data_IF_500972809597
#
_entry.id   IF_500972809597
#
_cell.length_a   1.000
_cell.length_b   1.000
_cell.length_c   1.000
_cell.angle_alpha   90.00
_cell.angle_beta   90.00
_cell.angle_gamma   90.00
#
_symmetry.space_group_name_H-M   'P 1'
#
loop_
_entity.id
_entity.type
_entity.pdbx_description
1 polymer ?
#
# COMPACT_ATOMS: atom_id res chain seq x y z
N UNK A 1 -5.19 20.75 -8.83
CA UNK A 1 -3.83 20.46 -9.00
C UNK A 1 -3.29 19.45 -9.96
N UNK A 2 -2.51 19.97 -10.54
CA UNK A 2 -2.18 18.88 -12.06
C UNK A 2 -1.12 18.30 -11.52
N UNK A 3 -0.18 17.16 -11.93
CA UNK A 3 0.88 16.47 -11.84
C UNK A 3 1.91 17.24 -11.36
N UNK A 4 2.17 18.72 -11.97
CA UNK A 4 3.55 18.97 -11.43
C UNK A 4 3.76 19.68 -10.35
N UNK A 5 2.53 20.36 -9.96
CA UNK A 5 2.21 20.93 -8.39
C UNK A 5 2.05 19.47 -7.70
N UNK A 6 1.21 18.66 -8.37
CA UNK A 6 1.28 17.14 -7.08
C UNK A 6 2.51 16.59 -6.63
N UNK A 7 3.91 16.70 -8.05
CA UNK A 7 5.09 15.86 -7.95
C UNK A 7 5.66 17.27 -6.44
N UNK A 8 5.73 18.40 -6.82
CA UNK A 8 6.31 18.93 -6.16
C UNK A 8 5.60 19.32 -4.63
N UNK A 9 4.30 18.83 -4.36
CA UNK A 9 3.82 18.57 -3.17
C UNK A 9 4.64 17.45 -2.49
N UNK A 10 5.01 16.28 -3.21
CA UNK A 10 4.86 15.41 -2.59
C UNK A 10 6.96 14.95 -1.93
N UNK A 11 7.35 15.64 -2.66
CA UNK A 11 9.17 16.08 -2.83
C UNK A 11 8.71 16.80 -1.42
N UNK A 12 8.28 17.79 -1.17
CA UNK A 12 8.43 18.87 0.04
C UNK A 12 7.86 17.99 1.38
N UNK A 13 7.07 16.93 1.53
CA UNK A 13 6.28 16.38 2.51
C UNK A 13 7.33 15.28 3.31
N UNK A 14 7.47 15.34 4.38
CA UNK A 14 8.09 14.28 5.00
C UNK A 14 7.64 12.85 4.93
N UNK A 15 8.44 12.11 4.48
CA UNK A 15 8.34 10.89 3.67
C UNK A 15 8.31 10.04 4.67
N UNK A 16 7.39 9.37 5.61
CA UNK A 16 7.57 8.33 6.68
C UNK A 16 8.12 6.71 5.77
N UNK A 17 9.18 6.53 5.54
CA UNK A 17 9.93 5.51 4.65
C UNK A 17 9.65 4.45 5.76
N UNK A 18 8.24 3.41 6.08
CA UNK A 18 8.29 2.37 6.72
C UNK A 18 9.18 1.28 6.56
N UNK A 19 10.16 1.21 7.01
CA UNK A 19 11.60 -0.05 6.91
C UNK A 19 11.29 -1.03 6.23
N UNK A 20 9.81 -1.33 6.14
CA UNK A 20 9.85 -2.59 5.97
C UNK A 20 9.10 -2.64 4.36
N UNK A 21 8.83 -1.84 3.77
CA UNK A 21 7.45 -1.90 2.65
C UNK A 21 8.64 -1.26 1.56
N UNK A 22 8.32 -1.60 0.32
CA UNK A 22 8.78 -0.89 -0.88
C UNK A 22 7.96 0.38 -1.57
N UNK A 23 6.75 0.56 -0.95
CA UNK A 23 5.75 1.88 -0.98
C UNK A 23 6.71 2.88 -0.20
N UNK A 24 6.41 4.43 -0.79
CA UNK A 24 6.41 6.12 0.15
C UNK A 24 5.25 6.10 0.76
N UNK A 25 5.23 6.86 1.98
CA UNK A 25 4.24 7.25 3.15
C UNK A 25 4.49 8.33 3.23
N UNK A 26 3.05 9.19 2.89
CA UNK A 26 3.26 10.60 3.70
C UNK A 26 2.03 10.72 4.01
N UNK A 27 2.08 11.84 4.38
CA UNK A 27 0.13 12.73 4.97
C UNK A 27 0.93 13.90 4.82
N UNK A 28 -0.68 14.68 3.92
CA UNK A 28 -0.57 15.72 3.30
C UNK A 28 -1.69 16.37 3.42
N UNK A 29 -1.44 17.98 3.83
CA UNK A 29 -2.34 18.67 4.39
C UNK A 29 -3.43 19.44 3.02
N UNK A 30 -4.49 18.87 3.05
CA UNK A 30 -5.44 19.18 1.86
C UNK A 30 -7.01 20.03 1.80
N UNK A 31 -7.17 21.44 2.05
CA UNK A 31 -8.27 21.95 2.81
C UNK A 31 -8.37 21.78 4.26
N UNK A 32 -7.76 21.76 4.40
CA UNK A 32 -7.15 21.59 6.19
C UNK A 32 -7.46 20.20 6.43
N UNK A 33 -7.99 19.12 5.47
CA UNK A 33 -7.91 17.82 6.38
C UNK A 33 -6.64 17.31 5.72
N UNK A 34 -6.20 15.79 6.70
CA UNK A 34 -4.91 15.14 6.51
C UNK A 34 -5.34 14.32 5.77
N UNK A 35 -4.57 13.94 4.39
CA UNK A 35 -4.56 12.99 3.88
C UNK A 35 -3.65 11.94 3.73
N UNK A 36 -3.87 10.72 3.46
CA UNK A 36 -2.85 9.73 3.36
C UNK A 36 -2.75 9.08 2.42
N UNK A 37 -1.39 9.26 1.74
CA UNK A 37 -0.99 9.40 0.56
C UNK A 37 0.02 7.73 0.74
N UNK A 38 -0.49 6.99 -0.15
CA UNK A 38 0.84 5.96 -0.63
C UNK A 38 1.05 5.91 -2.06
N UNK A 39 2.42 5.62 -2.19
CA UNK A 39 3.03 5.64 -3.74
C UNK A 39 3.43 4.44 -3.59
N UNK A 40 3.38 3.77 -4.89
CA UNK A 40 3.91 2.15 -4.83
C UNK A 40 4.56 2.38 -6.21
N UNK A 41 5.83 1.54 -6.47
CA UNK A 41 6.13 1.58 -8.11
C UNK A 41 5.66 0.90 -8.73
N UNK A 42 5.32 1.23 -9.84
CA UNK A 42 4.57 0.31 -10.77
C UNK A 42 6.04 -0.23 -12.13
N UNK A 43 5.88 -1.39 -11.69
CA UNK A 43 6.71 -1.86 -12.90
C UNK A 43 6.48 -1.93 -14.43
N UNK A 44 7.24 -2.17 -15.42
CA UNK A 44 6.91 -2.26 -17.00
C UNK A 44 5.53 -2.96 -16.97
N UNK A 45 6.19 -4.30 -16.65
CA UNK A 45 4.98 -5.60 -16.95
C UNK A 45 3.89 -5.03 -16.33
N UNK A 46 3.50 -4.41 -15.15
CA UNK A 46 2.27 -4.13 -14.85
C UNK A 46 1.52 -2.79 -15.16
N UNK A 47 2.56 -1.75 -15.72
CA UNK A 47 1.97 -0.78 -16.47
C UNK A 47 1.83 -1.17 -18.48
N UNK A 48 2.35 -2.25 -18.68
CA UNK A 48 1.94 -2.76 -20.13
C UNK A 48 0.26 -3.75 -19.79
N UNK A 49 0.16 -3.80 -18.21
CA UNK A 49 -1.32 -4.63 -18.01
C UNK A 49 -1.92 -4.00 -17.20
N UNK A 50 -2.34 -2.79 -17.05
CA UNK A 50 -3.14 -1.67 -16.47
C UNK A 50 -4.17 -2.52 -15.03
N UNK A 51 -4.51 -2.17 -14.69
CA UNK A 51 -5.93 -2.87 -13.86
C UNK A 51 -5.60 -4.36 -13.78
N UNK A 52 -4.71 -5.66 -14.13
CA UNK A 52 -5.08 -6.67 -13.87
C UNK A 52 -4.40 -6.96 -12.53
N UNK A 53 -5.46 -8.17 -12.41
CA UNK A 53 -4.64 -8.38 -10.74
C UNK A 53 -4.22 -9.96 -10.94
N UNK A 54 -3.39 -10.23 -11.98
CA UNK A 54 -3.10 -11.46 -12.48
C UNK A 54 -1.52 -11.36 -12.26
N UNK A 55 -1.23 -12.69 -11.27
CA UNK A 55 0.07 -12.87 -10.61
C UNK A 55 1.37 -12.97 -11.97
N UNK A 56 1.82 -11.98 -12.41
CA UNK A 56 2.71 -11.98 -14.11
C UNK A 56 3.80 -12.45 -13.73
N UNK A 57 4.54 -12.68 -12.38
CA UNK A 57 5.93 -12.94 -12.07
C UNK A 57 5.34 -14.23 -11.04
N UNK A 58 4.63 -15.00 -11.07
CA UNK A 58 4.11 -16.22 -10.65
C UNK A 58 4.84 -16.43 -9.25
N UNK A 59 4.63 -15.43 -8.78
CA UNK A 59 5.29 -15.50 -7.07
C UNK A 59 4.47 -16.32 -6.46
N UNK A 60 5.35 -16.81 -4.99
CA UNK A 60 4.90 -17.84 -4.52
C UNK A 60 3.26 -16.82 -3.57
N UNK A 61 2.38 -17.97 -3.20
CA UNK A 61 1.23 -17.42 -2.36
C UNK A 61 1.56 -16.38 -0.93
N UNK A 62 2.68 -16.73 -0.57
CA UNK A 62 3.32 -15.94 1.00
C UNK A 62 3.88 -14.37 -0.06
N UNK A 63 3.87 -14.36 -0.60
CA UNK A 63 4.03 -12.93 -1.50
C UNK A 63 3.00 -11.67 -1.03
N UNK A 64 1.50 -12.36 -1.46
CA UNK A 64 0.73 -12.16 -1.53
C UNK A 64 0.93 -10.60 -0.07
N UNK A 65 0.52 -11.38 1.15
CA UNK A 65 0.75 -10.35 2.40
C UNK A 65 1.41 -9.42 3.05
N UNK A 66 2.42 -9.08 2.43
CA UNK A 66 3.79 -7.87 2.56
C UNK A 66 4.18 -7.82 3.73
N UNK A 67 4.01 -9.22 4.47
CA UNK A 67 4.57 -9.81 5.81
C UNK A 67 6.18 -10.25 5.44
N UNK A 68 7.28 -9.58 5.11
CA UNK A 68 8.48 -9.93 5.29
C UNK A 68 9.03 -10.15 3.77
N UNK A 69 8.00 -9.50 3.01
CA UNK A 69 8.27 -10.03 1.29
C UNK A 69 7.78 -8.04 0.55
N UNK A 70 7.87 -8.35 -0.77
CA UNK A 70 8.04 -7.04 -1.47
C UNK A 70 6.63 -6.82 -1.60
N UNK A 71 5.72 -7.38 -1.36
CA UNK A 71 3.99 -7.07 -1.92
C UNK A 71 4.33 -7.22 -3.05
N UNK A 72 2.90 -8.42 -3.67
CA UNK A 72 2.67 -8.40 -5.27
C UNK A 72 1.74 -7.41 -5.59
N UNK A 73 1.48 -7.07 -6.48
CA UNK A 73 0.51 -6.95 -7.25
C UNK A 73 -0.01 -5.13 -7.07
N UNK A 74 0.47 -4.36 -7.45
CA UNK A 74 0.31 -2.80 -7.50
C UNK A 74 -1.04 -2.52 -8.18
N UNK A 75 -1.93 -2.97 -8.87
CA UNK A 75 -3.27 -3.07 -9.36
C UNK A 75 -4.57 -3.73 -8.27
N UNK A 76 -3.67 -4.85 -7.87
CA UNK A 76 -4.66 -5.56 -6.79
C UNK A 76 -5.07 -4.62 -6.03
N UNK A 77 -3.83 -4.13 -5.08
CA UNK A 77 -4.17 -2.92 -3.92
C UNK A 77 -5.13 -1.57 -4.93
N UNK A 78 -4.82 -1.39 -6.18
CA UNK A 78 -5.83 -0.01 -6.38
C UNK A 78 -7.07 -1.02 -7.04
N UNK A 79 -7.51 -2.22 -7.04
CA UNK A 79 -8.57 -2.21 -7.63
C UNK A 79 -9.40 -2.70 -6.14
N UNK A 80 -8.40 -2.84 -5.11
CA UNK A 80 -9.07 -3.69 -3.63
C UNK A 80 -9.94 -2.16 -3.16
N UNK A 81 -8.86 -0.89 -2.85
CA UNK A 81 -8.83 0.34 -2.71
C UNK A 81 -10.68 0.66 -3.22
N UNK A 82 -10.79 0.69 -4.66
CA UNK A 82 -11.50 1.05 -5.42
C UNK A 82 -13.19 0.22 -4.93
N UNK A 83 -13.01 -1.31 -4.68
CA UNK A 83 -13.77 -2.24 -4.29
C UNK A 83 -14.64 -1.68 -3.10
N UNK A 84 -13.16 -1.52 -1.74
CA UNK A 84 -13.68 -1.19 -0.65
C UNK A 84 -14.28 0.32 -0.30
N UNK A 85 -13.85 1.14 -1.66
CA UNK A 85 -14.56 2.63 -1.49
C UNK A 85 -15.86 2.32 -1.53
N UNK A 86 -16.59 1.82 -2.80
CA UNK A 86 -17.56 1.44 -3.29
C UNK A 86 -18.71 1.19 -1.90
N UNK A 87 -17.87 -0.10 -1.53
CA UNK A 87 -18.45 -0.49 -0.42
C UNK A 87 -18.79 0.46 0.92
N UNK A 88 -18.14 1.42 1.21
CA UNK A 88 -18.62 2.22 2.25
C UNK A 88 -19.47 3.14 1.67
N UNK A 89 -19.08 3.91 0.32
CA UNK A 89 -20.38 4.61 -0.20
C UNK A 89 -21.59 3.96 -0.60
N UNK A 90 -21.73 2.51 -0.57
CA UNK A 90 -23.13 2.22 -0.19
C UNK A 90 -23.94 1.44 1.12
N UNK A 91 -22.67 1.63 2.19
CA UNK A 91 -23.07 2.09 3.56
C UNK A 91 -23.49 -0.31 3.26
N UNK A 92 -22.56 -0.69 2.29
CA UNK A 92 -22.44 -2.08 2.70
C UNK A 92 -21.25 -2.63 3.88
N UNK A 93 -20.55 -1.90 3.63
CA UNK A 93 -19.30 -1.87 4.78
C UNK A 93 -18.92 -0.78 5.15
N UNK A 94 -18.96 0.01 6.59
CA UNK A 94 -18.20 1.06 6.24
C UNK A 94 -17.05 0.75 7.10
N UNK A 95 -16.08 -0.06 7.62
CA UNK A 95 -15.35 -0.68 8.39
C UNK A 95 -13.28 0.35 7.39
N UNK A 96 -13.87 0.07 6.17
CA UNK A 96 -12.38 0.06 5.10
C UNK A 96 -12.36 2.12 5.01
N UNK A 97 -10.83 2.53 5.20
CA UNK A 97 -10.67 3.76 4.71
C UNK A 97 -11.00 3.87 3.61
N UNK A 98 -11.83 5.09 3.18
CA UNK A 98 -12.48 5.29 1.86
C UNK A 98 -10.83 6.12 0.95
N UNK A 99 -11.04 5.59 -0.11
CA UNK A 99 -9.95 6.58 -1.59
C UNK A 99 -10.51 7.57 -1.85
N UNK A 100 -10.11 8.80 -1.66
CA UNK A 100 -10.32 10.09 -2.27
C UNK A 100 -10.04 9.79 -4.08
N UNK A 101 -8.69 9.56 -4.45
CA UNK A 101 -8.39 9.57 -5.52
C UNK A 101 -6.85 8.53 -5.55
N UNK A 102 -6.89 8.09 -6.98
CA UNK A 102 -5.40 7.70 -7.47
C UNK A 102 -5.04 8.35 -8.84
N UNK A 103 -3.54 8.19 -8.79
CA UNK A 103 -2.94 8.76 -10.29
C UNK A 103 -2.17 7.54 -10.37
N UNK A 104 -1.70 7.28 -11.72
CA UNK A 104 -0.59 7.21 -12.25
C UNK A 104 0.62 8.02 -13.08
N UNK A 105 1.51 7.77 -12.53
CA UNK A 105 2.51 9.01 -13.18
C UNK A 105 3.90 8.43 -13.24
N UNK A 106 4.61 9.23 -14.07
CA UNK A 106 5.97 8.72 -14.07
C UNK A 106 6.82 9.38 -12.93
N UNK A 107 8.01 8.67 -12.34
CA UNK A 107 8.67 8.51 -11.46
C UNK A 107 9.57 8.77 -11.66
N UNK A 108 10.70 9.32 -11.29
CA UNK A 108 12.30 9.88 -11.71
C UNK A 108 13.62 9.74 -10.20
N UNK A 109 13.09 9.64 -8.98
CA UNK A 109 13.45 9.50 -7.82
C UNK A 109 14.19 7.95 -7.91
N UNK A 110 14.62 7.35 -6.99
CA UNK A 110 14.35 5.87 -6.37
C UNK A 110 14.14 5.79 -5.60
N UNK A 111 13.48 4.22 -6.19
CA UNK A 111 12.34 3.66 -4.90
C UNK A 111 13.63 2.84 -3.61
N UNK A 112 13.17 2.94 -2.31
CA UNK A 112 13.81 2.17 -1.30
C UNK A 112 14.16 1.12 -1.88
N UNK A 113 15.09 0.52 -1.62
CA UNK A 113 16.21 -0.75 -1.97
C UNK A 113 16.03 -1.64 -0.75
N UNK A 114 15.19 -2.38 -0.90
CA UNK A 114 15.10 -3.63 0.32
C UNK A 114 16.19 -4.60 -0.23
N UNK A 115 16.68 -4.79 0.34
CA UNK A 115 18.32 -5.71 0.41
C UNK A 115 17.88 -7.35 -0.46
N UNK A 116 17.84 -7.02 -1.79
CA UNK A 116 17.34 -7.54 -2.51
C UNK A 116 18.15 -9.38 -2.29
N UNK A 117 19.59 -9.17 -2.31
CA UNK A 117 19.92 -10.28 -1.89
C UNK A 117 19.57 -11.29 -0.61
N UNK A 118 18.80 -10.51 0.40
CA UNK A 118 18.07 -11.28 1.42
C UNK A 118 16.62 -11.48 1.30
N UNK A 119 16.01 -11.34 -0.46
CA UNK A 119 14.82 -11.42 -0.35
C UNK A 119 14.20 -12.65 -0.90
N UNK A 120 14.88 -13.09 -1.11
CA UNK A 120 15.09 -15.07 -1.77
C UNK A 120 16.22 -15.39 -2.88
N UNK A 121 16.15 -16.59 -2.57
CA UNK A 121 17.12 -17.25 -3.81
C UNK A 121 16.05 -17.72 -4.87
N UNK A 122 15.12 -17.17 -4.99
CA UNK A 122 14.12 -18.05 -6.10
C UNK A 122 14.11 -16.46 -7.15
N UNK A 123 14.30 -16.47 -8.05
CA UNK A 123 14.74 -16.09 -9.68
C UNK A 123 13.79 -14.96 -10.02
N UNK A 124 12.45 -15.82 -10.27
CA UNK A 124 11.28 -15.10 -9.60
C UNK A 124 11.05 -13.86 -8.97
N UNK A 125 11.38 -13.94 -7.39
CA UNK A 125 11.57 -12.91 -6.73
C UNK A 125 12.56 -11.79 -6.96
N UNK A 126 13.85 -12.39 -6.75
CA UNK A 126 14.59 -11.33 -7.04
C UNK A 126 14.07 -10.51 -8.65
N UNK A 127 13.60 -11.19 -9.78
CA UNK A 127 13.43 -10.31 -10.71
C UNK A 127 12.05 -9.37 -10.58
N UNK A 128 11.42 -9.31 -9.87
CA UNK A 128 10.17 -8.84 -9.25
C UNK A 128 10.74 -7.39 -8.40
N UNK A 129 11.95 -7.98 -7.41
CA UNK A 129 12.23 -7.15 -6.47
C UNK A 129 12.90 -5.44 -7.56
N UNK A 130 13.97 -6.17 -8.47
CA UNK A 130 14.57 -5.58 -9.82
C UNK A 130 13.45 -4.40 -10.39
N UNK A 131 12.48 -5.18 -10.85
CA UNK A 131 11.73 -4.10 -11.72
C UNK A 131 11.04 -2.89 -10.71
N UNK A 132 10.93 -3.57 -9.45
CA UNK A 132 10.18 -3.24 -8.72
C UNK A 132 11.50 -1.13 -8.36
N UNK A 133 12.69 -1.69 -8.24
CA UNK A 133 13.38 -0.99 -7.88
C UNK A 133 14.01 0.24 -9.05
N UNK A 134 13.98 -0.33 -10.20
CA UNK A 134 14.09 0.13 -11.74
C UNK A 134 12.31 0.75 -12.38
N UNK A 135 11.60 1.05 -11.27
CA UNK A 135 10.37 1.29 -11.78
C UNK A 135 10.05 2.71 -12.26
N UNK A 136 9.89 3.05 -13.55
CA UNK A 136 9.82 4.41 -14.01
C UNK A 136 8.45 5.05 -13.76
N UNK A 137 7.85 4.20 -13.74
CA UNK A 137 5.94 4.69 -12.89
C UNK A 137 5.63 4.62 -11.86
N UNK A 138 5.08 5.17 -11.09
CA UNK A 138 4.51 5.13 -9.44
C UNK A 138 2.95 5.28 -9.81
N UNK A 139 1.70 4.50 -8.63
CA UNK A 139 0.63 4.75 -8.34
C UNK A 139 0.70 5.54 -6.88
N UNK A 140 -0.30 6.57 -7.35
CA UNK A 140 -0.54 7.35 -5.91
C UNK A 140 -2.10 7.25 -5.52
N UNK A 141 -2.14 6.58 -4.28
CA UNK A 141 -3.41 6.48 -3.72
C UNK A 141 -3.45 7.52 -2.47
N UNK A 142 -4.74 7.94 -2.58
CA UNK A 142 -4.75 9.40 -2.01
C UNK A 142 -6.03 8.41 -0.87
N UNK A 143 -5.93 8.23 0.45
CA UNK A 143 -6.52 7.56 1.12
C UNK A 143 -7.36 8.27 2.20
N UNK A 144 -7.85 8.13 3.01
CA UNK A 144 -8.50 8.93 4.36
C UNK A 144 -6.83 8.58 5.19
N UNK A 145 -6.54 9.26 6.18
CA UNK A 145 -5.95 9.95 7.04
C UNK A 145 -6.67 9.24 8.37
N UNK A 146 -6.37 8.09 8.65
CA UNK A 146 -6.30 7.54 10.48
C UNK A 146 -5.27 7.95 11.61
N UNK A 147 -5.82 8.46 12.28
CA UNK A 147 -4.76 9.19 12.94
C UNK A 147 -3.70 7.88 13.75
N UNK A 148 -4.36 6.94 14.05
CA UNK A 148 -3.89 6.21 14.89
C UNK A 148 -2.81 4.60 14.06
N UNK A 149 -1.64 4.59 14.88
CA UNK A 149 -1.43 3.20 14.15
C UNK A 149 -1.88 2.21 15.14
N UNK A 150 -2.28 0.99 14.63
CA UNK A 150 -2.74 -0.27 15.19
C UNK A 150 -1.97 -0.75 16.41
N UNK A 151 -0.88 -0.70 16.26
CA UNK A 151 0.09 -1.15 17.32
C UNK A 151 0.33 -0.61 18.35
N UNK A 152 0.56 0.87 18.11
CA UNK A 152 0.39 1.64 19.33
C UNK A 152 -1.16 1.81 20.25
N UNK A 153 -1.94 1.97 19.48
CA UNK A 153 -3.80 2.05 20.02
C UNK A 153 -3.51 0.34 20.74
N UNK A 154 -3.30 -0.77 20.46
CA UNK A 154 -3.45 -1.92 21.67
C UNK A 154 -2.53 -1.73 22.07
N UNK A 155 -1.23 -1.20 22.22
CA UNK A 155 -0.90 -0.92 23.54
C UNK A 155 -1.30 -0.08 24.49
N UNK A 156 -2.27 0.75 24.21
CA UNK A 156 -2.76 1.47 25.07
C UNK A 156 -4.30 1.29 25.32
N UNK A 157 -5.11 0.53 24.71
CA UNK A 157 -6.23 -0.12 24.66
C UNK A 157 -6.62 -1.64 24.40
N UNK A 158 -5.93 -2.36 25.87
CA UNK A 158 -5.90 -4.05 25.46
C UNK A 158 -7.28 -4.84 25.66
N UNK A 159 -7.58 -3.53 26.83
CA UNK A 159 -8.92 -4.30 27.23
C UNK A 159 -9.96 -4.62 26.22
N UNK A 160 -10.21 -3.44 24.91
CA UNK A 160 -10.45 -3.14 24.11
C UNK A 160 -10.40 -4.77 23.11
N UNK A 161 -9.75 -5.42 23.25
CA UNK A 161 -9.54 -7.05 22.18
C UNK A 161 -10.59 -8.05 23.17
N UNK A 162 -10.30 -7.38 24.83
CA UNK A 162 -11.01 -8.48 25.43
C UNK A 162 -12.02 -9.37 25.44
N UNK A 163 -13.71 -8.89 24.83
CA UNK A 163 -14.54 -9.24 23.80
C UNK A 163 -14.36 -9.88 22.62
N UNK A 164 -13.83 -9.47 21.51
CA UNK A 164 -12.78 -10.34 20.55
C UNK A 164 -12.14 -11.72 21.18
N UNK A 165 -11.22 -11.59 21.77
CA UNK A 165 -10.35 -12.55 22.48
C UNK A 165 -11.01 -13.67 22.96
N UNK A 166 -12.09 -13.55 23.84
CA UNK A 166 -13.29 -14.22 24.02
C UNK A 166 -14.21 -15.18 23.46
N UNK A 167 -14.67 -14.50 22.83
CA UNK A 167 -15.19 -14.59 21.24
C UNK A 167 -14.62 -15.53 20.59
N UNK A 168 -13.50 -15.50 19.90
CA UNK A 168 -12.37 -16.02 19.63
C UNK A 168 -12.15 -17.85 19.82
N UNK A 169 -11.74 -18.12 21.38
CA UNK A 169 -11.54 -19.11 21.97
C UNK A 169 -12.84 -19.85 22.13
N UNK A 170 -14.33 -19.09 21.63
CA UNK A 170 -15.39 -19.92 22.10
C UNK A 170 -15.79 -20.62 20.64
N UNK A 171 -15.16 -20.40 19.74
CA UNK A 171 -15.27 -20.58 17.97
C UNK A 171 -14.10 -21.88 17.79
N UNK A 172 -13.21 -22.46 18.85
CA UNK A 172 -12.20 -23.07 18.27
C UNK A 172 -12.13 -24.25 19.57
N UNK A 173 -13.22 -24.47 20.30
CA UNK A 173 -14.01 -24.97 21.57
C UNK A 173 -15.38 -25.89 20.18
#
# INVERSE_FOLDING_TARGET
>A
MDNTQLRSLLENSESNHSSTGWGMNHVIVFRQANIFVKRLPVTKVEYDNLFSTKNFYGLPPSYHYGIDSPGFGVFRELVTHIKTTHWVLTEEIATFPLMYHYRILPFSGQWPNMEIDQLSNQATVRNYALDKANASHELVLFLECIPQILETWLRFNPHQLQKLLNDLRTLVD
#
